data_IF_731597140232
#
_entry.id   IF_731597140232
#
_cell.length_a   1.000
_cell.length_b   1.000
_cell.length_c   1.000
_cell.angle_alpha   90.00
_cell.angle_beta   90.00
_cell.angle_gamma   90.00
#
_symmetry.space_group_name_H-M   'P 1'
#
loop_
_entity.id
_entity.type
_entity.pdbx_description
1 polymer ?
#
# COMPACT_ATOMS: atom_id res chain seq x y z
N UNK A 1 7.63 25.83 -18.71
CA UNK A 1 8.26 26.02 -17.10
C UNK A 1 6.79 26.14 -16.54
N UNK A 2 5.76 26.17 -15.87
CA UNK A 2 4.90 26.41 -14.62
C UNK A 2 4.29 25.08 -14.15
N UNK A 3 4.35 23.96 -15.26
CA UNK A 3 4.51 22.62 -15.16
C UNK A 3 5.68 21.74 -14.18
N UNK A 4 6.71 22.15 -14.66
CA UNK A 4 8.01 21.99 -14.07
C UNK A 4 8.37 22.20 -12.70
N UNK A 5 7.89 23.17 -12.74
CA UNK A 5 8.41 24.29 -11.37
C UNK A 5 7.64 23.05 -10.10
N UNK A 6 5.92 23.44 -10.37
CA UNK A 6 4.94 22.56 -9.81
C UNK A 6 5.46 21.26 -9.88
N UNK A 7 5.65 20.42 -10.36
CA UNK A 7 6.61 19.02 -10.02
C UNK A 7 7.81 18.86 -9.40
N UNK A 8 8.58 19.88 -9.38
CA UNK A 8 9.69 19.72 -8.44
C UNK A 8 9.56 20.08 -7.26
N UNK A 9 8.47 21.34 -6.90
CA UNK A 9 7.80 21.55 -5.42
C UNK A 9 7.37 20.25 -4.85
N UNK A 10 6.03 19.26 -6.17
CA UNK A 10 6.00 18.51 -4.99
C UNK A 10 6.91 17.59 -5.05
N UNK A 11 7.59 17.07 -5.56
CA UNK A 11 8.99 16.31 -5.50
C UNK A 11 9.75 16.26 -4.16
N UNK A 12 10.26 17.94 -3.87
CA UNK A 12 10.50 18.21 -2.59
C UNK A 12 9.50 17.47 -1.56
N UNK A 13 8.50 18.56 -1.32
CA UNK A 13 7.45 17.85 -0.71
C UNK A 13 7.30 16.75 0.15
N UNK A 14 7.11 15.57 -1.17
CA UNK A 14 7.17 13.96 -1.02
C UNK A 14 8.70 13.82 -0.50
N UNK A 15 9.96 14.29 -0.47
CA UNK A 15 10.93 13.70 -0.20
C UNK A 15 10.90 14.30 1.21
N UNK A 16 10.88 15.45 1.68
CA UNK A 16 10.20 16.15 3.20
C UNK A 16 9.97 15.04 4.08
N UNK A 17 8.44 14.65 3.46
CA UNK A 17 7.76 13.77 4.23
C UNK A 17 8.27 12.49 4.35
N UNK A 18 8.70 11.69 3.20
CA UNK A 18 9.61 10.64 3.47
C UNK A 18 11.17 10.60 4.39
N UNK A 19 11.62 12.02 4.49
CA UNK A 19 12.80 11.94 5.49
C UNK A 19 11.90 11.69 6.85
N UNK A 20 11.07 12.51 7.34
CA UNK A 20 10.14 12.65 8.48
C UNK A 20 9.89 11.31 8.80
N UNK A 21 8.91 10.95 7.69
CA UNK A 21 8.43 9.03 8.09
C UNK A 21 9.57 8.18 8.68
N UNK A 22 10.70 8.59 8.16
CA UNK A 22 11.78 7.69 8.07
C UNK A 22 12.59 7.71 9.59
N UNK A 23 12.34 9.33 10.37
CA UNK A 23 12.88 9.37 11.50
C UNK A 23 12.22 8.66 12.23
N UNK A 24 10.68 9.40 12.32
CA UNK A 24 9.95 9.26 13.15
C UNK A 24 9.74 7.06 12.95
N UNK A 25 9.81 6.85 12.49
CA UNK A 25 10.17 5.16 12.30
C UNK A 25 8.48 4.70 11.86
N UNK A 26 8.30 3.54 10.94
CA UNK A 26 7.30 2.78 10.25
C UNK A 26 5.35 3.20 11.60
N UNK A 27 6.08 2.75 12.99
CA UNK A 27 4.73 2.62 13.61
C UNK A 27 4.01 4.33 14.08
N UNK A 28 4.52 5.17 14.43
CA UNK A 28 4.30 6.59 14.02
C UNK A 28 4.34 7.11 12.92
N UNK A 29 4.96 6.98 12.31
CA UNK A 29 4.48 7.16 10.48
C UNK A 29 3.00 6.84 10.11
N UNK A 30 2.83 5.41 10.21
CA UNK A 30 1.58 5.14 9.77
C UNK A 30 0.79 5.61 10.37
N UNK A 31 0.56 6.13 11.55
CA UNK A 31 -0.27 7.03 12.71
C UNK A 31 -1.04 7.95 12.04
N UNK A 32 -0.01 9.15 12.04
CA UNK A 32 0.66 10.39 11.30
C UNK A 32 0.26 10.34 9.88
N UNK A 33 0.45 9.37 9.16
CA UNK A 33 0.45 9.54 8.05
C UNK A 33 -1.30 9.02 7.48
N UNK A 34 -2.08 8.10 8.11
CA UNK A 34 -3.55 7.71 7.90
C UNK A 34 -3.74 8.70 8.91
N UNK A 35 -3.96 9.82 9.68
CA UNK A 35 -4.89 11.05 10.26
C UNK A 35 -4.71 12.17 8.99
N UNK A 36 -3.26 12.46 8.32
CA UNK A 36 -3.06 13.83 7.57
C UNK A 36 -4.24 13.44 6.18
N UNK A 37 -4.12 11.97 6.03
CA UNK A 37 -4.70 11.14 4.49
C UNK A 37 -6.51 11.51 4.95
N UNK A 38 -6.60 11.20 5.77
CA UNK A 38 -8.22 11.32 6.25
C UNK A 38 -8.35 12.77 6.72
N UNK A 39 -7.92 13.78 6.93
CA UNK A 39 -8.00 15.20 6.66
C UNK A 39 -8.10 15.66 5.23
N UNK A 40 -6.85 15.56 4.46
CA UNK A 40 -6.49 16.31 3.03
C UNK A 40 -7.15 15.13 1.95
N UNK A 41 -7.69 13.60 2.47
CA UNK A 41 -7.50 12.89 1.18
C UNK A 41 -8.58 13.44 0.19
N UNK A 42 -9.77 13.74 0.74
CA UNK A 42 -11.22 14.27 -0.08
C UNK A 42 -10.48 15.43 -1.07
N UNK A 43 -9.55 16.09 -0.93
CA UNK A 43 -8.96 16.98 -1.99
C UNK A 43 -8.22 15.87 -3.52
N UNK A 44 -7.83 14.77 -2.99
CA UNK A 44 -6.95 14.19 -4.46
C UNK A 44 -8.22 13.56 -5.03
N UNK A 45 -8.55 13.08 -4.53
CA UNK A 45 -10.53 12.25 -5.28
C UNK A 45 -11.62 13.04 -5.37
N UNK A 46 -12.46 12.75 -6.46
CA UNK A 46 -13.61 13.44 -6.56
C UNK A 46 -14.53 12.63 -5.55
N UNK A 47 -15.45 13.45 -4.49
CA UNK A 47 -16.66 12.65 -3.96
C UNK A 47 -17.77 12.01 -4.99
N UNK A 48 -18.25 12.36 -6.75
CA UNK A 48 -18.54 11.89 -7.21
C UNK A 48 -17.94 10.34 -7.59
N UNK A 49 -16.62 10.42 -7.87
CA UNK A 49 -15.82 8.86 -8.18
C UNK A 49 -16.25 7.99 -7.25
N UNK A 50 -16.04 8.51 -5.85
CA UNK A 50 -16.13 7.56 -4.93
C UNK A 50 -17.24 6.93 -4.37
N UNK A 51 -18.57 7.66 -4.51
CA UNK A 51 -20.07 7.30 -4.21
C UNK A 51 -20.30 6.75 -5.91
N UNK A 52 -19.89 6.98 -6.98
CA UNK A 52 -19.78 5.89 -7.85
C UNK A 52 -19.64 4.24 -7.64
N UNK A 53 -18.27 4.33 -7.25
CA UNK A 53 -17.32 3.31 -6.93
C UNK A 53 -18.11 2.22 -5.66
N UNK A 54 -18.67 3.14 -4.97
CA UNK A 54 -19.40 2.48 -3.68
C UNK A 54 -21.13 1.73 -4.26
N UNK A 55 -21.00 2.46 -5.09
CA UNK A 55 -22.42 2.12 -5.64
C UNK A 55 -22.52 0.78 -6.73
N UNK A 56 -21.74 0.56 -6.90
CA UNK A 56 -21.10 -0.20 -7.80
C UNK A 56 -21.02 -1.78 -7.03
N UNK A 57 -20.40 -1.44 -5.52
CA UNK A 57 -19.97 -2.54 -4.92
C UNK A 57 -21.36 -2.90 -3.88
N UNK A 58 -22.05 -1.98 -3.71
CA UNK A 58 -23.33 -2.16 -2.77
C UNK A 58 -23.98 -0.77 -3.30
N UNK A 59 -25.23 -0.89 -3.78
CA UNK A 59 -26.39 0.09 -4.00
C UNK A 59 -27.30 0.14 -2.16
N UNK A 60 -27.08 -0.99 -1.62
CA UNK A 60 -27.80 -0.60 0.04
C UNK A 60 -26.84 -0.40 0.89
N UNK A 61 -25.65 0.88 0.73
CA UNK A 61 -25.28 0.51 1.91
C UNK A 61 -25.69 1.96 2.33
N UNK A 62 -25.90 1.90 3.98
CA UNK A 62 -26.27 3.15 4.97
C UNK A 62 -25.22 4.17 4.65
N UNK A 63 -25.84 5.34 4.74
CA UNK A 63 -24.74 6.17 4.80
C UNK A 63 -23.27 6.50 6.35
N UNK A 64 -23.75 6.11 7.10
CA UNK A 64 -23.07 5.44 8.18
C UNK A 64 -21.68 4.60 7.70
N UNK A 65 -22.36 3.12 7.20
CA UNK A 65 -21.12 2.65 6.48
C UNK A 65 -20.25 2.90 5.39
N UNK A 66 -21.02 3.70 4.54
CA UNK A 66 -20.12 4.79 3.52
C UNK A 66 -18.74 5.67 4.29
N UNK A 67 -19.38 6.49 5.02
CA UNK A 67 -18.52 7.13 5.70
C UNK A 67 -17.31 6.37 6.51
N UNK A 68 -17.49 4.96 7.19
CA UNK A 68 -16.76 4.16 7.17
C UNK A 68 -15.96 3.56 6.88
N UNK A 69 -16.21 3.08 4.99
CA UNK A 69 -15.80 2.96 4.06
C UNK A 69 -14.64 3.93 3.66
N UNK A 70 -15.26 5.09 3.47
CA UNK A 70 -14.33 6.02 2.83
C UNK A 70 -13.20 6.62 3.90
N UNK A 71 -13.48 6.60 4.89
CA UNK A 71 -12.72 7.18 6.22
C UNK A 71 -11.21 6.01 6.35
N UNK A 72 -12.09 4.90 6.04
CA UNK A 72 -10.78 3.55 5.77
C UNK A 72 -9.93 3.39 4.57
N UNK A 73 -10.40 4.17 3.68
CA UNK A 73 -9.76 4.03 2.28
C UNK A 73 -8.88 5.00 2.49
N UNK A 74 -9.33 6.55 3.38
CA UNK A 74 -8.16 7.66 3.10
C UNK A 74 -6.93 7.07 3.84
N UNK A 75 -7.59 6.73 5.23
CA UNK A 75 -6.36 5.70 6.14
C UNK A 75 -5.27 4.91 5.88
N UNK A 76 -6.08 3.97 4.95
CA UNK A 76 -5.24 3.46 4.18
C UNK A 76 -4.58 3.77 3.50
N UNK A 77 -4.87 4.92 2.21
CA UNK A 77 -4.02 6.02 1.84
C UNK A 77 -2.91 6.38 2.51
N UNK A 78 -2.98 6.89 3.04
CA UNK A 78 -2.05 7.73 4.07
C UNK A 78 -0.89 6.40 4.37
N UNK A 79 -1.22 5.07 4.91
CA UNK A 79 -0.16 3.99 5.57
C UNK A 79 0.57 3.62 3.96
N UNK A 80 -0.41 2.96 3.21
CA UNK A 80 0.47 2.88 2.04
C UNK A 80 1.30 3.78 1.69
N UNK A 81 1.11 5.17 1.40
CA UNK A 81 2.05 6.39 0.80
C UNK A 81 3.43 6.43 2.14
N UNK A 82 3.24 5.92 3.09
CA UNK A 82 4.27 6.20 3.43
C UNK A 82 5.54 4.76 4.07
N UNK A 83 4.78 3.73 3.73
CA UNK A 83 4.96 2.37 4.06
C UNK A 83 6.13 2.34 2.69
N UNK A 84 6.46 2.96 1.15
CA UNK A 84 7.32 2.86 0.60
C UNK A 84 8.47 3.63 0.89
N UNK A 85 8.67 4.10 1.78
CA UNK A 85 9.85 4.48 2.85
C UNK A 85 10.25 3.43 3.45
N UNK A 86 9.69 2.30 3.69
CA UNK A 86 9.86 0.78 4.88
C UNK A 86 10.18 -0.23 3.70
N UNK A 87 10.27 -0.08 2.45
CA UNK A 87 10.02 -1.73 1.37
C UNK A 87 11.30 -2.36 1.99
N UNK A 88 12.38 -1.28 1.96
CA UNK A 88 14.10 -2.11 2.23
C UNK A 88 13.69 -2.67 3.52
N UNK A 89 12.84 -2.18 4.48
CA UNK A 89 13.19 -2.79 6.10
C UNK A 89 11.89 -4.17 6.25
N UNK A 90 10.85 -3.88 5.09
CA UNK A 90 9.76 -5.24 4.95
C UNK A 90 10.92 -5.91 4.18
N UNK A 91 11.74 -5.96 3.26
CA UNK A 91 12.14 -6.61 2.63
C UNK A 91 13.16 -7.79 3.81
N UNK A 92 13.97 -7.00 4.71
CA UNK A 92 14.38 -7.59 5.74
C UNK A 92 13.95 -8.37 6.56
N UNK A 93 12.95 -7.80 7.32
CA UNK A 93 12.37 -7.93 8.25
C UNK A 93 10.67 -8.39 8.78
N UNK A 94 9.99 -9.36 8.98
CA UNK A 94 9.24 -9.74 8.90
C UNK A 94 7.79 -9.35 9.59
N UNK A 95 8.48 -8.22 10.95
CA UNK A 95 8.01 -7.61 12.17
C UNK A 95 6.23 -6.92 12.16
N UNK A 96 6.41 -6.51 10.81
CA UNK A 96 4.93 -5.69 10.47
C UNK A 96 4.43 -6.36 10.11
N UNK A 97 4.17 -7.53 9.11
CA UNK A 97 3.33 -7.84 8.00
C UNK A 97 2.97 -9.26 8.82
N UNK A 98 2.00 -9.79 8.64
CA UNK A 98 1.88 -11.40 8.56
C UNK A 98 1.69 -11.95 7.32
N UNK A 99 2.65 -13.13 7.01
CA UNK A 99 2.36 -13.86 6.02
C UNK A 99 1.62 -15.20 6.21
N UNK A 100 0.35 -15.46 5.48
CA UNK A 100 -0.66 -16.66 4.79
C UNK A 100 -0.14 -17.05 3.99
N UNK A 101 -0.49 -19.00 3.88
CA UNK A 101 -0.42 -18.93 2.75
C UNK A 101 1.23 -19.40 1.89
N UNK A 102 2.19 -19.21 3.27
CA UNK A 102 3.68 -19.05 2.40
C UNK A 102 3.92 -20.63 1.92
N UNK A 103 3.18 -21.60 2.82
CA UNK A 103 3.66 -23.25 2.49
C UNK A 103 3.05 -23.05 0.75
N UNK A 104 1.45 -22.73 0.41
CA UNK A 104 1.02 -23.33 -0.61
C UNK A 104 2.43 -22.29 -1.63
N UNK A 105 2.76 -21.35 -1.50
CA UNK A 105 4.00 -20.51 -2.72
C UNK A 105 5.15 -21.20 -2.49
N UNK A 106 5.69 -21.91 -1.40
CA UNK A 106 6.50 -22.95 -1.92
C UNK A 106 6.03 -24.18 -2.54
N UNK A 107 4.96 -24.73 -2.19
CA UNK A 107 4.72 -25.69 -3.06
C UNK A 107 4.38 -25.74 -4.56
N UNK A 108 3.82 -24.27 -5.36
CA UNK A 108 4.18 -24.19 -6.25
C UNK A 108 5.20 -23.95 -6.89
N UNK A 109 6.27 -23.59 -6.30
CA UNK A 109 7.85 -22.85 -6.60
C UNK A 109 8.35 -24.19 -6.90
N UNK A 110 8.25 -25.29 -5.84
CA UNK A 110 8.69 -26.73 -6.35
C UNK A 110 8.32 -27.52 -7.21
N UNK A 111 6.99 -27.46 -7.72
CA UNK A 111 6.49 -27.78 -9.17
C UNK A 111 7.39 -27.09 -10.34
N UNK A 112 7.99 -26.32 -10.42
CA UNK A 112 9.19 -25.87 -11.61
C UNK A 112 8.69 -25.52 -12.90
N UNK A 113 6.67 -25.46 -12.16
CA UNK A 113 6.34 -24.96 -14.24
C UNK A 113 5.87 -23.51 -13.79
N UNK A 114 5.84 -22.84 -15.63
CA UNK A 114 4.81 -21.42 -15.15
C UNK A 114 4.17 -21.38 -14.45
N UNK A 115 3.93 -19.89 -13.62
CA UNK A 115 3.00 -19.67 -12.80
C UNK A 115 2.47 -18.51 -13.13
N UNK A 116 1.01 -17.81 -13.21
CA UNK A 116 0.71 -16.85 -13.61
C UNK A 116 0.06 -16.52 -11.36
N UNK A 117 0.25 -14.98 -10.91
CA UNK A 117 -0.22 -14.82 -10.14
C UNK A 117 -0.92 -13.73 -10.15
N UNK A 118 -2.41 -13.78 -9.70
CA UNK A 118 -3.38 -12.75 -9.66
C UNK A 118 -3.80 -12.34 -8.64
N UNK A 119 -3.62 -10.82 -8.83
CA UNK A 119 -4.03 -9.87 -7.54
C UNK A 119 -4.97 -8.34 -7.74
N UNK A 120 -5.28 -8.03 -6.36
CA UNK A 120 -5.75 -7.23 -6.56
C UNK A 120 -4.77 -5.92 -5.94
N UNK A 121 -5.67 -4.95 -6.47
CA UNK A 121 -4.66 -3.02 -6.05
C UNK A 121 -5.14 -3.26 -4.35
N UNK A 122 -5.01 -4.32 -3.45
CA UNK A 122 -5.74 -4.45 -2.14
C UNK A 122 -4.74 -3.47 -1.24
N UNK A 123 -4.90 -2.26 -0.39
CA UNK A 123 -3.62 -2.07 0.30
C UNK A 123 -2.08 -1.67 0.03
N UNK A 124 -1.21 -2.16 0.25
CA UNK A 124 0.41 -1.79 0.00
C UNK A 124 0.37 -3.41 -0.72
N UNK A 125 0.40 -4.08 -2.34
CA UNK A 125 0.19 -4.54 -2.78
C UNK A 125 1.52 -5.49 -2.84
N UNK A 126 2.18 -4.28 -2.91
CA UNK A 126 3.85 -4.47 -3.06
C UNK A 126 4.64 -5.19 -2.30
N UNK A 127 4.21 -4.98 -1.25
CA UNK A 127 4.67 -6.60 -0.30
C UNK A 127 4.17 -7.91 -0.54
N UNK A 128 3.20 -8.49 -0.89
CA UNK A 128 2.51 -9.12 -1.44
C UNK A 128 3.78 -9.48 -2.84
N UNK A 129 4.11 -8.99 -3.78
CA UNK A 129 4.95 -8.73 -4.54
C UNK A 129 6.26 -9.43 -4.43
N UNK A 130 6.67 -8.28 -3.35
CA UNK A 130 7.89 -8.73 -2.42
C UNK A 130 8.31 -10.16 -1.88
N UNK A 131 7.16 -10.86 -1.24
CA UNK A 131 7.12 -11.82 -0.70
C UNK A 131 7.38 -13.07 -1.64
N UNK A 132 6.77 -13.51 -2.69
CA UNK A 132 7.10 -13.55 -4.15
C UNK A 132 8.77 -13.64 -4.40
N UNK A 133 9.08 -12.94 -4.67
CA UNK A 133 10.23 -12.60 -5.47
C UNK A 133 11.52 -12.92 -3.95
N UNK A 134 11.21 -12.96 -2.80
CA UNK A 134 11.80 -13.34 -1.74
C UNK A 134 12.00 -15.22 -1.89
N UNK A 135 10.82 -15.83 -1.56
CA UNK A 135 11.05 -16.83 -1.99
C UNK A 135 11.47 -17.60 -3.33
N UNK A 136 10.92 -17.15 -4.33
CA UNK A 136 11.70 -17.11 -5.55
C UNK A 136 13.56 -17.22 -5.59
N UNK A 137 13.99 -16.14 -5.25
CA UNK A 137 15.39 -15.92 -4.90
C UNK A 137 16.31 -17.47 -4.20
N UNK A 138 15.33 -17.49 -3.35
CA UNK A 138 16.01 -18.61 -2.20
C UNK A 138 15.51 -20.09 -2.61
N UNK A 139 14.89 -20.50 -3.78
CA UNK A 139 14.94 -21.44 -4.46
C UNK A 139 15.73 -21.89 -5.94
N UNK A 140 16.40 -20.89 -5.93
CA UNK A 140 17.64 -20.70 -6.60
C UNK A 140 18.90 -20.84 -6.44
N UNK A 141 19.18 -20.97 -4.79
CA UNK A 141 20.43 -21.09 -4.75
C UNK A 141 20.54 -22.60 -3.93
N UNK A 142 19.37 -22.74 -3.44
CA UNK A 142 19.45 -24.21 -2.73
C UNK A 142 19.36 -25.15 -3.99
N UNK A 143 20.17 -25.39 -4.95
CA UNK A 143 21.00 -25.87 -5.74
C UNK A 143 22.26 -26.12 -6.14
#
# INVERSE_FOLDING_TARGET
MIKFFTYFIQSIIIYIFFILGKIMGITLSRKLFSYLFLKIGHNFKSKRLIESNLNIYSKNLTEIKREEIISGMWKNYGKTFIEYVFLNYFKKNNTHMKIEGADKLENVLELKKPVIFVSGHFANYELMSMEIVKKKHKSCYDI
#
